data_IF_639162616804
#
_entry.id   IF_639162616804
#
_cell.length_a   1.000
_cell.length_b   1.000
_cell.length_c   1.000
_cell.angle_alpha   90.00
_cell.angle_beta   90.00
_cell.angle_gamma   90.00
#
_symmetry.space_group_name_H-M   'P 1'
#
loop_
_entity.id
_entity.type
_entity.pdbx_description
1 polymer ?
#
# COMPACT_ATOMS: atom_id res chain seq x y z
N UNK A 1 59.25 38.07 40.06
CA UNK A 1 58.56 37.69 40.95
C UNK A 1 57.35 37.19 41.17
N UNK A 2 56.97 36.39 40.51
CA UNK A 2 56.72 34.68 40.49
C UNK A 2 55.69 34.52 41.11
N UNK A 3 54.51 34.03 40.64
CA UNK A 3 53.98 33.06 41.01
C UNK A 3 52.74 32.79 40.06
N UNK A 4 53.17 31.47 39.16
CA UNK A 4 51.47 30.70 38.83
C UNK A 4 51.19 29.51 40.11
N UNK A 5 50.03 29.06 39.42
CA UNK A 5 49.59 27.92 39.56
C UNK A 5 49.26 26.97 38.26
N UNK A 6 49.38 25.95 38.27
CA UNK A 6 49.95 24.23 37.26
C UNK A 6 48.47 24.54 37.41
N UNK A 7 48.47 24.35 35.54
CA UNK A 7 47.87 23.13 34.67
C UNK A 7 48.31 21.73 35.11
N UNK A 8 47.31 21.23 35.82
CA UNK A 8 47.53 19.42 35.68
C UNK A 8 46.44 19.21 34.64
N UNK A 9 46.73 18.33 33.98
CA UNK A 9 46.10 17.42 32.44
C UNK A 9 44.95 16.59 33.23
N UNK A 10 43.50 16.37 33.27
CA UNK A 10 42.72 15.56 33.40
C UNK A 10 42.86 14.81 31.95
N UNK A 11 43.88 13.45 32.49
CA UNK A 11 43.60 12.03 31.42
C UNK A 11 41.88 11.58 31.44
N UNK A 12 41.24 12.18 30.20
CA UNK A 12 39.91 11.13 29.80
C UNK A 12 40.50 10.13 29.29
N UNK A 13 41.01 9.03 29.51
CA UNK A 13 40.83 7.15 29.24
C UNK A 13 40.16 7.64 27.58
N UNK A 14 40.82 7.44 26.41
CA UNK A 14 39.87 7.21 25.05
C UNK A 14 39.95 5.69 25.95
N UNK A 15 38.52 5.26 26.15
CA UNK A 15 37.92 3.88 25.96
C UNK A 15 37.90 3.50 24.47
N UNK A 16 39.11 2.86 23.61
CA UNK A 16 38.60 2.35 22.51
C UNK A 16 37.71 0.96 21.91
N UNK A 17 36.87 1.77 21.20
CA UNK A 17 35.34 1.06 20.89
C UNK A 17 36.73 -0.45 20.11
N UNK A 18 36.19 -2.00 21.25
CA UNK A 18 36.44 -2.98 20.73
C UNK A 18 36.32 -3.27 19.24
N UNK A 19 37.37 -3.32 18.59
CA UNK A 19 37.44 -3.73 16.90
C UNK A 19 36.98 -4.80 16.96
N UNK A 20 35.21 -5.48 16.84
CA UNK A 20 35.00 -6.08 16.40
C UNK A 20 35.63 -6.76 14.78
N UNK A 21 35.92 -8.27 14.57
CA UNK A 21 36.56 -8.31 13.32
C UNK A 21 35.77 -7.94 12.39
N UNK A 22 36.51 -7.30 11.25
CA UNK A 22 35.37 -7.00 10.39
C UNK A 22 35.11 -8.52 9.85
N UNK A 23 33.58 -8.77 9.58
CA UNK A 23 32.82 -9.77 8.91
C UNK A 23 33.62 -9.88 7.81
N UNK A 24 34.14 -10.91 7.34
CA UNK A 24 34.12 -11.76 6.16
C UNK A 24 33.06 -11.74 5.31
N UNK A 25 32.09 -12.10 5.53
CA UNK A 25 31.00 -11.92 4.71
C UNK A 25 30.27 -10.88 4.66
N UNK A 26 30.23 -10.12 4.02
CA UNK A 26 29.50 -8.48 3.99
C UNK A 26 28.26 -8.62 3.22
N UNK A 27 27.22 -7.71 3.37
CA UNK A 27 25.64 -7.92 2.23
C UNK A 27 25.82 -6.50 2.53
N UNK A 28 25.25 -5.70 1.26
CA UNK A 28 24.53 -4.69 0.97
C UNK A 28 23.34 -4.12 0.18
N UNK A 29 22.88 -3.56 0.13
CA UNK A 29 21.38 -2.89 -0.15
C UNK A 29 21.27 -1.51 -0.47
N UNK A 30 22.05 -1.35 -1.77
CA UNK A 30 22.16 0.10 -2.16
C UNK A 30 21.09 0.95 -2.21
N UNK A 31 19.82 1.00 -1.59
CA UNK A 31 18.84 1.96 -1.63
C UNK A 31 18.77 2.93 -1.00
N UNK A 32 17.92 4.23 -1.19
CA UNK A 32 17.86 5.36 -0.20
C UNK A 32 16.18 4.56 0.65
N UNK A 33 15.98 5.42 1.80
CA UNK A 33 15.29 4.12 2.87
C UNK A 33 14.03 5.36 3.10
N UNK A 34 13.01 5.18 3.09
CA UNK A 34 12.41 4.05 3.30
C UNK A 34 12.10 3.47 1.51
N UNK A 35 11.40 2.56 0.70
CA UNK A 35 10.88 2.34 -0.51
C UNK A 35 9.34 2.13 -0.79
N UNK A 36 9.45 3.26 -1.17
CA UNK A 36 7.50 3.71 -1.30
C UNK A 36 6.68 3.12 -2.71
N UNK A 37 6.79 1.78 -3.19
CA UNK A 37 5.99 1.29 -4.34
C UNK A 37 4.74 1.39 -4.86
N UNK A 38 4.10 1.33 -5.72
CA UNK A 38 2.44 1.51 -5.26
C UNK A 38 1.70 0.04 -5.52
N UNK A 39 1.05 -0.20 -4.92
CA UNK A 39 0.06 -1.32 -5.37
C UNK A 39 -0.16 -1.58 -6.82
N UNK A 40 0.44 -3.33 -6.91
CA UNK A 40 -0.07 -3.41 -8.02
C UNK A 40 1.59 -3.66 -8.93
N UNK A 41 1.98 -2.84 -8.40
CA UNK A 41 3.59 -2.41 -8.92
C UNK A 41 4.64 -3.88 -8.70
N UNK A 42 5.85 -3.77 -10.00
CA UNK A 42 6.29 -4.91 -9.50
C UNK A 42 7.90 -4.00 -8.89
N UNK A 43 8.43 -4.97 -7.92
CA UNK A 43 9.31 -3.77 -7.11
C UNK A 43 10.82 -5.42 -7.26
N UNK A 44 12.29 -4.29 -7.24
CA UNK A 44 13.21 -5.65 -7.47
C UNK A 44 14.24 -4.76 -6.04
N UNK A 45 14.39 -5.86 -5.15
CA UNK A 45 15.08 -5.53 -4.07
C UNK A 45 16.37 -6.13 -3.92
N UNK A 46 17.76 -5.04 -4.26
CA UNK A 46 18.57 -5.53 -5.05
C UNK A 46 19.84 -6.21 -3.79
N UNK A 47 20.17 -6.90 -3.56
CA UNK A 47 21.22 -7.60 -2.62
C UNK A 47 22.69 -8.01 -2.75
N UNK A 48 23.25 -7.44 -2.46
CA UNK A 48 24.64 -7.82 -3.38
C UNK A 48 25.56 -7.93 -2.14
N UNK A 49 26.41 -8.99 -2.02
CA UNK A 49 27.55 -9.52 -1.03
C UNK A 49 28.59 -10.14 -1.42
N UNK A 50 30.05 -9.81 -1.00
CA UNK A 50 31.40 -10.42 -0.81
C UNK A 50 31.56 -11.47 0.09
N UNK A 51 32.13 -11.83 -0.21
CA UNK A 51 32.83 -13.07 1.02
C UNK A 51 34.30 -13.10 0.58
N UNK A 52 35.06 -12.86 1.65
CA UNK A 52 36.12 -12.53 1.57
C UNK A 52 36.92 -13.75 2.64
N UNK A 53 36.71 -14.41 2.29
CA UNK A 53 37.26 -15.85 3.78
C UNK A 53 38.53 -16.34 2.70
N UNK A 54 38.61 -16.17 1.32
CA UNK A 54 39.52 -16.40 -0.28
C UNK A 54 40.96 -16.01 0.48
N UNK A 55 40.92 -14.61 1.43
CA UNK A 55 42.04 -13.98 1.95
C UNK A 55 42.64 -14.45 3.04
N UNK A 56 42.38 -15.58 3.71
CA UNK A 56 43.54 -16.14 4.68
C UNK A 56 44.24 -17.18 4.11
N UNK A 57 45.95 -16.93 4.05
CA UNK A 57 46.53 -18.07 3.72
C UNK A 57 46.50 -19.19 4.22
N UNK A 58 45.56 -20.54 3.34
CA UNK A 58 45.56 -21.83 3.36
C UNK A 58 43.73 -21.90 3.52
N UNK A 59 42.59 -20.81 3.17
CA UNK A 59 41.43 -21.05 2.91
C UNK A 59 41.37 -22.42 1.81
N UNK A 60 40.07 -23.07 1.84
CA UNK A 60 39.95 -23.95 0.62
C UNK A 60 39.34 -23.35 -0.59
N UNK A 61 39.28 -23.21 -1.66
CA UNK A 61 38.65 -22.51 -2.65
C UNK A 61 37.31 -22.68 -2.59
N UNK A 62 36.28 -21.37 -2.27
CA UNK A 62 34.91 -21.53 -2.07
C UNK A 62 34.47 -22.56 -3.47
N UNK A 63 33.21 -23.14 -3.10
CA UNK A 63 32.73 -24.10 -3.74
C UNK A 63 31.57 -23.33 -5.04
N UNK A 64 31.28 -23.06 -5.89
CA UNK A 64 29.97 -22.11 -6.64
C UNK A 64 28.98 -22.58 -5.78
N UNK A 65 28.49 -21.66 -5.55
CA UNK A 65 26.87 -21.28 -5.33
C UNK A 65 27.13 -22.20 -3.75
N UNK A 66 27.66 -22.16 -2.80
CA UNK A 66 28.05 -22.73 -1.44
C UNK A 66 27.18 -21.67 -0.31
N UNK A 67 26.88 -20.50 -0.60
CA UNK A 67 26.39 -19.52 -0.28
C UNK A 67 25.01 -20.06 -0.05
N UNK A 68 24.21 -19.60 1.08
CA UNK A 68 22.92 -20.08 1.38
C UNK A 68 22.19 -18.71 1.93
N UNK A 69 21.51 -18.24 0.81
CA UNK A 69 20.45 -17.08 0.40
C UNK A 69 19.01 -17.26 1.48
N UNK A 70 19.19 -16.17 1.68
CA UNK A 70 17.84 -16.13 2.52
C UNK A 70 17.09 -14.91 2.64
N UNK A 71 15.75 -14.69 2.60
CA UNK A 71 15.12 -13.20 2.16
C UNK A 71 13.83 -13.37 3.49
N UNK A 72 13.58 -12.66 4.10
CA UNK A 72 12.35 -12.66 4.90
C UNK A 72 12.08 -11.31 5.54
N UNK A 73 10.55 -11.59 5.52
CA UNK A 73 9.91 -10.16 5.98
C UNK A 73 9.88 -9.85 7.69
N UNK A 74 10.60 -8.93 8.07
CA UNK A 74 10.46 -8.96 9.62
C UNK A 74 9.18 -7.79 10.20
N UNK A 75 8.79 -8.63 10.37
CA UNK A 75 7.53 -7.37 11.58
C UNK A 75 8.11 -7.15 12.80
N UNK A 76 7.34 -6.10 13.50
CA UNK A 76 7.34 -5.95 15.18
C UNK A 76 7.07 -7.29 15.42
N UNK A 77 6.40 -8.41 15.22
CA UNK A 77 5.75 -9.54 15.96
C UNK A 77 6.98 -10.74 15.11
N UNK A 78 6.72 -11.02 14.20
CA UNK A 78 7.36 -12.09 13.37
C UNK A 78 8.16 -12.04 12.37
N UNK A 79 9.47 -12.74 12.48
CA UNK A 79 9.77 -13.13 10.81
C UNK A 79 9.42 -14.10 10.37
N UNK A 80 9.36 -13.81 8.87
CA UNK A 80 8.93 -14.80 7.91
C UNK A 80 9.57 -14.82 6.71
N UNK A 81 9.92 -16.21 6.35
CA UNK A 81 10.28 -16.66 5.09
C UNK A 81 9.95 -16.20 4.29
N UNK A 82 10.60 -15.59 2.95
CA UNK A 82 9.87 -15.45 1.88
C UNK A 82 10.57 -16.70 1.00
N UNK A 83 11.88 -16.28 0.91
CA UNK A 83 12.57 -17.66 0.28
C UNK A 83 13.93 -18.18 0.89
N UNK A 84 14.35 -19.32 0.21
CA UNK A 84 15.76 -19.39 0.73
C UNK A 84 16.58 -20.16 -0.93
N UNK A 85 17.82 -19.63 -1.08
CA UNK A 85 18.55 -20.23 -2.16
C UNK A 85 19.66 -20.94 -1.95
N UNK A 86 20.12 -22.18 -2.35
CA UNK A 86 21.36 -23.08 -1.60
C UNK A 86 21.85 -23.89 -3.00
N UNK A 87 22.86 -24.04 -3.62
CA UNK A 87 23.36 -25.10 -4.15
C UNK A 87 22.41 -25.46 -5.94
N UNK A 88 22.32 -24.14 -6.08
CA UNK A 88 20.99 -24.07 -7.27
C UNK A 88 19.89 -24.40 -7.09
N UNK A 89 19.36 -24.43 -5.86
CA UNK A 89 17.80 -24.92 -5.95
C UNK A 89 17.45 -23.12 -4.92
N UNK A 90 16.32 -22.82 -5.44
CA UNK A 90 15.71 -21.72 -4.94
C UNK A 90 13.74 -22.40 -4.44
N UNK A 91 13.91 -22.45 -2.83
CA UNK A 91 12.61 -22.87 -2.04
C UNK A 91 11.71 -21.30 -1.99
N UNK A 92 10.58 -21.34 -1.97
CA UNK A 92 9.89 -20.30 -2.03
C UNK A 92 8.70 -20.44 -1.25
N UNK A 93 8.31 -19.61 -0.48
CA UNK A 93 7.13 -19.97 0.48
C UNK A 93 5.45 -19.88 -0.44
N UNK A 94 4.78 -20.40 0.35
CA UNK A 94 3.54 -20.82 -0.35
C UNK A 94 2.95 -19.33 -0.42
N UNK A 95 2.84 -18.26 0.10
CA UNK A 95 2.26 -16.84 -0.09
C UNK A 95 2.82 -16.00 -1.41
N UNK A 96 4.02 -16.33 -1.19
CA UNK A 96 4.70 -15.92 -2.71
C UNK A 96 5.11 -16.39 -3.95
N UNK A 97 4.92 -17.75 -4.01
CA UNK A 97 4.67 -18.43 -4.79
C UNK A 97 4.23 -18.02 -6.51
N UNK A 98 5.07 -18.03 -7.34
CA UNK A 98 4.34 -17.04 -8.52
C UNK A 98 4.85 -15.74 -9.12
N UNK A 99 5.03 -15.03 -7.10
CA UNK A 99 4.89 -13.23 -7.89
C UNK A 99 6.43 -13.12 -7.47
N UNK A 100 7.17 -14.04 -6.78
CA UNK A 100 9.10 -13.81 -6.01
C UNK A 100 9.32 -14.83 -7.08
N UNK A 101 10.60 -13.88 -7.75
CA UNK A 101 11.74 -14.47 -8.22
C UNK A 101 13.18 -13.97 -7.69
N UNK A 102 14.31 -14.87 -7.94
CA UNK A 102 15.81 -14.82 -8.10
C UNK A 102 15.95 -13.84 -9.12
N UNK A 103 16.85 -12.21 -9.37
CA UNK A 103 17.22 -11.86 -10.45
C UNK A 103 18.33 -12.61 -10.90
N UNK A 104 19.24 -12.35 -10.03
CA UNK A 104 20.48 -12.96 -10.63
C UNK A 104 20.85 -14.24 -10.75
N UNK A 105 20.63 -14.74 -9.49
CA UNK A 105 20.95 -16.58 -9.01
C UNK A 105 20.50 -17.36 -10.06
N UNK A 106 20.62 -18.47 -10.15
CA UNK A 106 21.86 -18.95 -9.90
C UNK A 106 23.58 -18.62 -11.01
N UNK A 107 22.41 -17.77 -12.12
CA UNK A 107 23.72 -17.72 -12.97
C UNK A 107 24.70 -16.79 -12.53
N UNK A 108 24.65 -15.16 -11.14
CA UNK A 108 25.46 -14.37 -11.13
C UNK A 108 25.30 -15.02 -9.12
N UNK A 109 26.09 -15.80 -9.00
CA UNK A 109 25.86 -16.29 -7.18
C UNK A 109 25.92 -14.82 -5.97
N UNK A 110 26.25 -13.93 -6.34
CA UNK A 110 26.85 -13.10 -5.62
C UNK A 110 25.95 -11.81 -5.70
N UNK A 111 24.58 -11.87 -6.54
CA UNK A 111 23.89 -10.79 -7.37
C UNK A 111 22.40 -11.55 -6.43
N UNK A 112 22.07 -11.72 -4.67
CA UNK A 112 20.98 -12.07 -4.10
C UNK A 112 19.59 -11.37 -4.59
N UNK A 113 19.44 -10.04 -5.14
CA UNK A 113 18.60 -9.75 -5.37
C UNK A 113 17.17 -10.42 -5.44
N UNK A 114 16.13 -9.97 -5.43
CA UNK A 114 15.19 -10.20 -5.78
C UNK A 114 13.72 -9.64 -6.33
N UNK A 115 12.86 -9.77 -7.46
CA UNK A 115 11.91 -9.15 -8.30
C UNK A 115 10.43 -9.53 -7.17
N UNK A 116 9.90 -9.13 -6.78
CA UNK A 116 8.49 -9.60 -6.91
C UNK A 116 7.13 -8.49 -7.40
N UNK A 117 6.66 -9.02 -7.77
CA UNK A 117 5.56 -8.68 -8.87
C UNK A 117 4.18 -8.52 -8.06
N UNK A 118 2.85 -7.83 -8.24
CA UNK A 118 2.14 -7.89 -7.70
C UNK A 118 1.75 -7.40 -6.63
N UNK A 119 2.30 -6.15 -6.35
CA UNK A 119 2.64 -5.98 -4.88
C UNK A 119 1.10 -5.57 -3.71
N UNK A 120 1.10 -6.26 -3.28
CA UNK A 120 -0.29 -6.31 -2.33
C UNK A 120 0.43 -5.37 -1.04
N UNK A 121 -0.70 -4.50 -0.06
CA UNK A 121 -0.92 -4.06 0.86
C UNK A 121 0.04 -4.53 2.13
N UNK A 122 -0.22 -5.68 2.25
CA UNK A 122 0.76 -6.75 3.14
C UNK A 122 1.83 -7.25 3.08
N UNK A 123 2.62 -6.70 1.82
CA UNK A 123 3.79 -6.83 1.33
C UNK A 123 4.73 -5.79 2.32
N UNK A 124 3.78 -4.70 2.86
CA UNK A 124 4.54 -3.93 3.23
C UNK A 124 5.41 -4.42 4.71
N UNK A 125 6.82 -3.76 4.92
CA UNK A 125 7.22 -4.49 6.15
C UNK A 125 9.51 -4.10 5.66
N UNK A 126 10.00 -4.45 7.21
CA UNK A 126 11.22 -4.91 6.40
C UNK A 126 11.73 -6.18 5.84
N UNK A 127 12.31 -5.56 4.66
CA UNK A 127 12.59 -7.52 3.98
C UNK A 127 14.58 -7.29 4.71
N UNK A 128 14.32 -8.53 5.38
CA UNK A 128 16.00 -8.97 5.96
C UNK A 128 16.41 -9.51 4.49
N UNK A 129 17.72 -9.24 3.52
CA UNK A 129 18.59 -10.04 2.65
C UNK A 129 19.74 -10.74 3.88
N UNK A 130 19.41 -11.99 3.82
CA UNK A 130 20.71 -12.62 5.01
C UNK A 130 21.38 -13.95 3.86
N UNK A 131 23.17 -13.98 4.04
CA UNK A 131 23.90 -14.73 3.23
C UNK A 131 24.02 -15.70 4.53
N UNK A 132 24.52 -16.97 4.25
CA UNK A 132 25.54 -17.29 5.13
C UNK A 132 26.40 -18.41 4.48
N UNK A 133 27.61 -18.71 4.93
CA UNK A 133 28.66 -19.54 4.68
C UNK A 133 29.55 -20.16 5.48
N UNK A 134 29.75 -21.61 5.60
CA UNK A 134 30.12 -21.91 6.93
C UNK A 134 29.59 -21.72 8.36
N UNK A 135 30.38 -21.01 9.18
CA UNK A 135 29.98 -20.13 10.51
C UNK A 135 29.75 -18.69 10.07
N UNK A 136 30.09 -18.59 8.58
CA UNK A 136 30.25 -16.72 8.63
C UNK A 136 28.63 -16.44 8.36
N UNK A 137 27.91 -15.23 8.82
CA UNK A 137 26.84 -14.60 8.30
C UNK A 137 26.64 -13.32 7.80
N UNK A 138 26.37 -12.63 7.42
CA UNK A 138 25.82 -10.86 6.78
C UNK A 138 24.35 -10.80 6.52
N UNK A 139 24.40 -9.88 6.90
CA UNK A 139 22.96 -9.13 6.42
C UNK A 139 22.77 -7.41 6.13
N UNK A 140 21.54 -7.20 5.49
CA UNK A 140 21.32 -5.93 5.45
C UNK A 140 19.63 -5.79 5.64
N UNK A 141 19.14 -4.88 5.30
CA UNK A 141 17.25 -4.87 5.87
C UNK A 141 17.45 -3.13 4.80
N UNK A 142 16.01 -3.58 4.71
CA UNK A 142 15.14 -2.48 3.64
C UNK A 142 14.03 -2.18 3.75
N UNK A 143 13.32 -1.33 4.55
CA UNK A 143 12.13 -0.32 5.06
C UNK A 143 11.49 -0.17 3.39
N UNK A 144 10.27 -1.59 3.54
CA UNK A 144 8.89 -1.49 2.41
C UNK A 144 7.91 -0.94 2.35
N UNK A 145 7.31 0.26 2.10
CA UNK A 145 5.87 0.61 2.40
C UNK A 145 5.16 1.10 1.15
N UNK A 146 3.80 -0.28 0.64
CA UNK A 146 3.62 -0.48 -0.05
C UNK A 146 1.98 0.62 -0.41
N UNK A 147 1.84 1.62 -1.17
CA UNK A 147 1.19 2.97 -0.84
C UNK A 147 -0.20 2.54 -2.25
N UNK A 148 -1.12 3.41 -1.83
CA UNK A 148 -2.04 3.42 -2.31
C UNK A 148 -3.69 2.78 -2.01
N UNK A 149 -4.46 2.67 -2.40
CA UNK A 149 -5.98 1.87 -2.42
C UNK A 149 -6.61 2.39 -3.61
N UNK A 150 -7.44 1.10 -3.93
CA UNK A 150 -8.25 0.78 -5.16
C UNK A 150 -9.96 1.32 -4.55
N UNK A 151 -10.85 2.00 -5.09
CA UNK A 151 -11.86 2.22 -4.91
C UNK A 151 -12.83 2.24 -5.85
N UNK A 152 -14.15 1.51 -5.83
CA UNK A 152 -14.86 2.22 -6.52
C UNK A 152 -15.96 3.65 -6.46
N UNK A 153 -16.26 4.19 -7.81
CA UNK A 153 -16.78 5.13 -7.45
C UNK A 153 -17.89 5.41 -8.84
N UNK A 154 -18.76 6.03 -7.87
CA UNK A 154 -20.45 6.22 -9.09
C UNK A 154 -20.87 7.29 -8.70
N UNK A 155 -21.26 8.40 -10.16
CA UNK A 155 -21.85 9.42 -9.80
C UNK A 155 -23.03 9.49 -9.25
N UNK A 156 -23.66 10.86 -8.98
CA UNK A 156 -24.90 10.92 -8.07
C UNK A 156 -26.07 11.01 -8.79
N UNK A 157 -26.26 10.74 -9.54
CA UNK A 157 -27.55 10.63 -10.34
C UNK A 157 -28.02 8.74 -10.29
N UNK A 158 -27.51 8.28 -11.45
CA UNK A 158 -27.91 6.58 -11.49
C UNK A 158 -26.44 5.73 -11.63
N UNK A 159 -26.90 4.60 -11.88
CA UNK A 159 -25.71 3.62 -12.04
C UNK A 159 -25.42 4.12 -13.39
N UNK A 160 -23.83 3.64 -14.00
CA UNK A 160 -23.41 3.20 -15.57
C UNK A 160 -23.77 5.04 -16.09
N UNK A 161 -23.39 5.84 -15.92
CA UNK A 161 -23.53 6.96 -16.14
C UNK A 161 -22.09 8.37 -16.86
N UNK A 162 -20.94 7.08 -16.29
CA UNK A 162 -19.53 7.59 -16.78
C UNK A 162 -19.08 7.34 -17.84
N UNK A 163 -19.04 7.99 -18.94
CA UNK A 163 -18.17 7.88 -20.40
C UNK A 163 -16.38 7.88 -19.90
N UNK A 164 -15.19 7.44 -20.69
CA UNK A 164 -14.40 7.09 -20.56
C UNK A 164 -13.47 8.43 -19.92
N UNK A 165 -13.96 9.09 -20.73
CA UNK A 165 -12.93 10.74 -20.06
C UNK A 165 -13.54 10.76 -18.81
N UNK A 166 -15.00 11.20 -18.55
CA UNK A 166 -15.97 11.41 -17.41
C UNK A 166 -15.05 10.63 -16.29
N UNK A 167 -15.08 9.62 -16.48
CA UNK A 167 -14.58 8.05 -15.66
C UNK A 167 -13.31 8.89 -14.69
N UNK A 168 -11.69 9.26 -15.72
CA UNK A 168 -10.65 9.95 -15.92
C UNK A 168 -11.15 10.86 -14.62
N UNK A 169 -11.87 11.99 -15.21
CA UNK A 169 -12.16 13.49 -14.62
C UNK A 169 -13.11 12.83 -12.89
N UNK A 170 -13.52 12.54 -12.76
CA UNK A 170 -14.06 11.48 -11.94
C UNK A 170 -12.92 11.32 -10.47
N UNK A 171 -12.54 10.54 -10.83
CA UNK A 171 -11.20 10.11 -10.13
C UNK A 171 -10.21 11.21 -9.91
N UNK A 172 -9.72 12.25 -10.85
CA UNK A 172 -9.25 13.40 -10.53
C UNK A 172 -9.39 14.33 -9.62
N UNK A 173 -10.98 14.60 -9.15
CA UNK A 173 -11.66 15.21 -8.89
C UNK A 173 -12.11 14.59 -7.17
N UNK A 174 -11.88 13.36 -6.94
CA UNK A 174 -12.09 12.59 -6.20
C UNK A 174 -10.42 12.31 -5.40
N UNK A 175 -9.39 13.03 -5.33
CA UNK A 175 -7.66 13.00 -5.05
C UNK A 175 -7.53 11.60 -5.76
N UNK A 176 -7.94 10.90 -6.83
CA UNK A 176 -7.07 9.79 -7.48
C UNK A 176 -7.00 9.53 -8.97
N UNK A 177 -6.66 8.58 -9.36
CA UNK A 177 -6.26 8.54 -10.96
C UNK A 177 -7.41 7.17 -10.74
N UNK A 178 -7.58 7.23 -12.31
CA UNK A 178 -7.83 5.86 -12.20
C UNK A 178 -7.15 4.41 -12.58
N UNK A 179 -8.28 3.37 -11.92
CA UNK A 179 -7.14 2.75 -11.61
C UNK A 179 -6.39 1.78 -12.59
N UNK A 180 -5.40 1.03 -12.61
CA UNK A 180 -4.92 -0.04 -13.41
C UNK A 180 -5.23 -1.60 -13.62
N UNK A 181 -5.34 -2.16 -14.65
CA UNK A 181 -5.84 -3.44 -14.34
C UNK A 181 -4.86 -4.10 -12.99
N UNK A 182 -3.77 -4.18 -13.23
CA UNK A 182 -2.74 -5.03 -11.87
C UNK A 182 -3.13 -4.02 -10.54
N UNK A 183 -3.52 -3.03 -10.22
CA UNK A 183 -4.22 -2.49 -9.25
C UNK A 183 -5.29 -3.14 -8.81
N UNK A 184 -6.24 -2.96 -9.76
CA UNK A 184 -7.90 -3.78 -9.42
C UNK A 184 -6.99 -5.20 -9.05
N UNK A 185 -6.54 -6.27 -9.91
CA UNK A 185 -6.35 -7.84 -9.08
C UNK A 185 -5.34 -7.66 -8.26
N UNK A 186 -4.19 -6.84 -7.69
CA UNK A 186 -3.81 -6.75 -6.37
C UNK A 186 -5.00 -6.45 -5.26
N UNK A 187 -6.07 -5.48 -5.63
CA UNK A 187 -7.47 -5.46 -5.07
C UNK A 187 -8.21 -5.98 -4.56
N UNK A 188 -8.12 -7.38 -5.94
CA UNK A 188 -9.28 -8.15 -5.61
C UNK A 188 -8.43 -9.34 -4.55
N UNK A 189 -6.96 -9.26 -5.06
CA UNK A 189 -6.24 -10.24 -4.29
C UNK A 189 -6.35 -10.26 -2.57
N UNK A 190 -6.70 -8.82 -2.56
CA UNK A 190 -6.76 -8.80 -1.02
C UNK A 190 -7.93 -8.35 -0.53
N UNK A 191 -9.40 -9.04 -0.97
CA UNK A 191 -10.36 -9.25 -0.12
C UNK A 191 -11.33 -8.48 -1.55
N UNK A 192 -11.12 -7.33 -2.59
CA UNK A 192 -12.21 -6.36 -2.89
C UNK A 192 -13.31 -7.09 -3.41
N UNK A 193 -14.48 -6.57 -3.12
CA UNK A 193 -15.78 -7.40 -4.14
C UNK A 193 -16.17 -6.64 -4.33
N UNK A 194 -16.97 -6.13 -5.59
CA UNK A 194 -17.70 -5.19 -6.81
C UNK A 194 -18.96 -5.84 -7.60
N UNK A 195 -19.97 -6.28 -7.33
CA UNK A 195 -20.26 -6.29 -8.80
C UNK A 195 -21.30 -5.12 -9.48
N UNK A 196 -20.10 -4.14 -10.00
CA UNK A 196 -20.35 -3.22 -10.62
C UNK A 196 -19.35 -2.83 -11.81
N UNK A 197 -19.63 -3.30 -12.80
CA UNK A 197 -18.35 -2.40 -14.35
C UNK A 197 -18.32 -1.55 -14.03
N UNK A 198 -16.76 -0.75 -14.22
CA UNK A 198 -16.15 -0.01 -14.01
C UNK A 198 -14.84 0.21 -15.07
N UNK A 199 -14.68 1.50 -15.64
CA UNK A 199 -13.70 1.96 -16.59
C UNK A 199 -12.32 1.43 -15.55
N UNK A 200 -11.24 1.26 -16.62
CA UNK A 200 -9.72 1.06 -16.01
C UNK A 200 -9.02 1.60 -16.80
N UNK A 201 -7.32 1.98 -16.73
CA UNK A 201 -6.60 2.82 -17.18
C UNK A 201 -6.38 2.31 -19.01
N UNK A 202 -6.53 1.04 -19.21
CA UNK A 202 -6.42 0.24 -20.31
C UNK A 202 -7.25 0.64 -21.18
N UNK A 203 -8.64 1.07 -21.32
CA UNK A 203 -9.83 1.30 -21.58
C UNK A 203 -10.68 -0.28 -21.68
N UNK A 204 -10.17 -0.76 -20.79
CA UNK A 204 -11.10 -2.14 -20.76
C UNK A 204 -12.32 -1.93 -19.20
N UNK A 205 -13.02 -2.72 -19.23
CA UNK A 205 -14.31 -2.59 -18.03
C UNK A 205 -14.45 -3.69 -17.33
N UNK A 206 -13.99 -3.66 -16.57
CA UNK A 206 -13.47 -4.97 -15.80
C UNK A 206 -14.81 -4.40 -14.19
N UNK A 207 -14.73 -6.34 -13.30
CA UNK A 207 -15.38 -5.55 -11.95
C UNK A 207 -14.89 -6.91 -11.46
N UNK A 208 -14.37 -6.91 -9.61
CA UNK A 208 -13.70 -7.56 -9.49
C UNK A 208 -15.21 -8.73 -7.96
N UNK A 209 -15.18 -10.00 -7.96
CA UNK A 209 -16.56 -10.90 -7.20
C UNK A 209 -15.32 -11.41 -6.86
N UNK A 210 -14.93 -11.75 -5.23
CA UNK A 210 -14.58 -13.11 -4.54
C UNK A 210 -15.95 -13.84 -4.50
N UNK A 211 -17.35 -13.79 -4.13
CA UNK A 211 -18.47 -14.27 -3.78
C UNK A 211 -18.79 -14.64 -5.42
N UNK A 212 -18.99 -15.54 -5.83
CA UNK A 212 -20.19 -15.75 -7.38
C UNK A 212 -21.49 -15.68 -7.11
N UNK A 213 -21.68 -15.19 -7.85
CA UNK A 213 -23.39 -15.14 -7.88
C UNK A 213 -24.28 -14.45 -9.17
N UNK A 214 -25.64 -15.19 -9.37
CA UNK A 214 -25.98 -15.55 -11.00
C UNK A 214 -25.99 -13.89 -11.46
N UNK A 215 -26.59 -12.82 -11.06
CA UNK A 215 -26.25 -11.69 -11.56
C UNK A 215 -25.11 -10.87 -11.90
N UNK A 216 -24.34 -11.99 -11.11
CA UNK A 216 -22.11 -11.28 -11.40
C UNK A 216 -21.23 -12.31 -12.11
N UNK A 217 -21.88 -13.04 -12.65
CA UNK A 217 -21.18 -14.11 -13.13
C UNK A 217 -20.16 -13.62 -14.33
N UNK A 218 -20.39 -12.47 -14.86
CA UNK A 218 -20.09 -12.31 -16.36
C UNK A 218 -18.94 -13.45 -17.37
N UNK A 219 -18.34 -13.16 -17.53
CA UNK A 219 -17.33 -14.18 -17.86
C UNK A 219 -16.70 -15.25 -17.20
N UNK A 220 -16.82 -15.51 -16.12
CA UNK A 220 -16.46 -16.50 -15.23
C UNK A 220 -17.53 -16.73 -13.97
N UNK A 221 -18.51 -17.78 -14.63
CA UNK A 221 -19.60 -18.79 -14.34
C UNK A 221 -19.18 -19.70 -12.81
N UNK A 222 -19.26 -18.82 -11.98
CA UNK A 222 -19.47 -19.62 -10.34
C UNK A 222 -18.43 -20.15 -10.39
N UNK A 223 -17.24 -18.98 -10.72
CA UNK A 223 -15.75 -18.96 -10.33
C UNK A 223 -15.40 -17.53 -9.46
N UNK A 224 -14.37 -17.39 -8.34
CA UNK A 224 -13.84 -15.83 -8.48
C UNK A 224 -13.27 -15.32 -8.97
N UNK A 225 -13.27 -13.86 -8.78
CA UNK A 225 -11.51 -13.35 -10.35
C UNK A 225 -12.25 -11.79 -10.50
N UNK A 226 -11.34 -10.92 -11.50
CA UNK A 226 -11.70 -10.05 -11.94
C UNK A 226 -12.72 -10.28 -13.21
N UNK A 227 -13.80 -10.23 -13.44
CA UNK A 227 -14.29 -9.79 -14.49
C UNK A 227 -14.45 -8.71 -15.59
N UNK A 228 -14.47 -9.44 -16.74
CA UNK A 228 -13.63 -8.34 -18.32
C UNK A 228 -14.86 -8.34 -19.42
N UNK A 229 -15.18 -7.33 -19.49
CA UNK A 229 -16.37 -6.82 -20.96
C UNK A 229 -14.98 -6.11 -22.21
N UNK A 230 -13.54 -6.94 -21.85
CA UNK A 230 -12.76 -6.29 -22.94
C UNK A 230 -12.74 -4.75 -22.93
N UNK A 231 -11.94 -3.59 -24.22
CA UNK A 231 -11.68 -2.61 -24.29
C UNK A 231 -12.61 -2.48 -25.25
N UNK A 232 -14.00 -1.03 -24.61
CA UNK A 232 -15.13 -0.70 -24.84
C UNK A 232 -14.95 0.37 -25.75
N UNK A 233 -15.96 0.75 -26.26
CA UNK A 233 -15.81 2.18 -26.95
C UNK A 233 -16.36 3.33 -25.86
N UNK A 234 -15.47 4.24 -26.12
CA UNK A 234 -14.69 5.68 -24.98
C UNK A 234 -16.12 6.25 -24.44
N UNK A 235 -17.42 5.78 -25.60
CA UNK A 235 -18.51 6.52 -25.23
C UNK A 235 -19.80 5.67 -24.45
N UNK A 236 -19.30 4.13 -24.51
CA UNK A 236 -20.25 3.83 -23.72
C UNK A 236 -19.73 4.41 -22.15
N UNK A 237 -21.32 4.29 -21.05
CA UNK A 237 -21.16 4.49 -19.68
C UNK A 237 -20.95 3.59 -18.70
N UNK A 238 -20.28 3.69 -17.98
CA UNK A 238 -19.85 3.00 -16.72
C UNK A 238 -19.65 3.41 -15.39
N UNK A 239 -19.55 2.46 -14.54
CA UNK A 239 -19.01 3.18 -13.08
C UNK A 239 -17.13 3.50 -13.66
N UNK A 240 -16.59 3.69 -12.83
CA UNK A 240 -15.06 4.05 -12.38
C UNK A 240 -14.38 2.83 -11.06
N UNK A 241 -13.52 2.22 -11.97
CA UNK A 241 -12.27 2.15 -10.22
C UNK A 241 -11.25 3.31 -10.25
N UNK A 242 -11.13 4.10 -9.10
CA UNK A 242 -10.21 5.22 -9.10
C UNK A 242 -8.72 4.40 -7.80
N UNK A 243 -7.81 4.77 -8.06
CA UNK A 243 -6.92 4.44 -7.60
C UNK A 243 -6.18 5.94 -6.69
N UNK A 244 -6.30 5.77 -5.07
CA UNK A 244 -5.33 6.87 -4.83
C UNK A 244 -3.93 6.57 -4.04
N UNK A 245 -3.36 7.10 -4.49
CA UNK A 245 -1.94 6.85 -3.51
C UNK A 245 -1.49 7.18 -2.25
N UNK A 246 -1.48 8.82 -2.45
CA UNK A 246 -1.51 9.01 -0.89
C UNK A 246 -1.92 10.32 -0.77
N UNK A 247 -2.09 11.00 0.12
CA UNK A 247 -2.59 12.10 1.23
C UNK A 247 -1.21 12.89 1.67
N UNK A 248 -1.15 14.06 1.92
CA UNK A 248 -0.28 14.74 2.99
C UNK A 248 -0.92 15.66 3.79
N UNK A 249 -2.01 15.71 3.85
CA UNK A 249 -2.88 16.21 4.76
C UNK A 249 -3.32 15.00 5.75
N UNK A 250 -4.56 15.77 6.50
CA UNK A 250 -5.10 14.70 7.52
C UNK A 250 -6.93 15.03 7.26
N UNK A 251 -7.62 13.28 7.30
CA UNK A 251 -9.01 13.67 7.50
C UNK A 251 -9.62 13.55 8.83
N UNK A 252 -10.30 14.39 9.37
CA UNK A 252 -11.07 14.06 10.83
C UNK A 252 -12.42 14.42 10.50
N UNK A 253 -12.97 13.41 11.76
CA UNK A 253 -14.76 13.58 11.90
C UNK A 253 -15.44 14.88 12.28
N UNK A 254 -16.13 15.46 12.11
CA UNK A 254 -16.91 16.33 13.21
C UNK A 254 -18.32 16.02 12.66
N UNK A 255 -19.53 16.43 14.21
CA UNK A 255 -20.61 16.19 14.18
C UNK A 255 -21.08 17.28 15.40
N UNK A 256 -22.22 17.35 15.41
CA UNK A 256 -23.11 18.11 15.81
C UNK A 256 -24.62 17.63 16.70
N UNK A 257 -25.51 17.87 17.42
CA UNK A 257 -26.42 17.32 18.03
C UNK A 257 -27.56 16.81 16.76
N UNK A 258 -27.33 17.98 16.01
CA UNK A 258 -28.83 18.07 15.12
C UNK A 258 -28.01 17.74 13.92
N UNK A 259 -26.81 17.14 13.94
CA UNK A 259 -25.81 17.03 12.56
C UNK A 259 -26.15 18.22 11.25
N UNK A 260 -25.52 17.58 10.35
CA UNK A 260 -25.62 18.96 9.23
C UNK A 260 -26.21 18.42 7.87
N UNK A 261 -26.24 19.92 7.43
CA UNK A 261 -26.86 19.68 5.91
C UNK A 261 -26.11 19.65 5.31
N UNK A 262 -25.66 19.30 3.32
CA UNK A 262 -24.40 19.27 3.38
C UNK A 262 -24.17 21.01 3.16
N UNK A 263 -24.35 21.95 3.09
CA UNK A 263 -24.28 23.27 3.17
C UNK A 263 -23.69 23.50 4.59
N UNK A 264 -24.25 23.22 5.56
CA UNK A 264 -24.03 23.46 6.90
C UNK A 264 -22.68 22.51 7.26
N UNK A 265 -22.46 21.52 6.98
CA UNK A 265 -20.98 20.53 6.68
C UNK A 265 -20.30 21.38 5.91
N UNK A 266 -20.07 21.77 5.08
CA UNK A 266 -19.13 22.67 4.08
C UNK A 266 -18.91 23.96 5.02
N UNK A 267 -19.80 24.79 5.65
CA UNK A 267 -19.71 25.75 6.51
C UNK A 267 -18.69 25.39 7.68
N UNK A 268 -19.29 24.05 8.21
CA UNK A 268 -18.44 23.62 9.48
C UNK A 268 -16.73 23.69 9.10
N UNK A 269 -16.63 22.91 8.00
CA UNK A 269 -15.58 22.36 7.89
C UNK A 269 -14.39 23.72 7.64
N UNK A 270 -15.09 24.75 6.81
CA UNK A 270 -14.08 25.79 6.77
C UNK A 270 -14.21 26.49 7.81
N UNK A 271 -14.92 26.74 8.44
CA UNK A 271 -14.88 27.55 10.05
C UNK A 271 -13.30 26.82 10.75
N UNK A 272 -13.60 25.46 10.74
CA UNK A 272 -12.48 24.45 11.21
C UNK A 272 -11.19 24.99 10.81
N UNK A 273 -11.23 25.36 9.26
CA UNK A 273 -9.85 25.99 8.46
C UNK A 273 -9.49 24.55 7.50
N UNK A 274 -10.57 23.76 7.39
CA UNK A 274 -10.34 22.81 6.28
C UNK A 274 -11.63 22.75 5.16
N UNK A 275 -11.69 21.83 4.60
CA UNK A 275 -12.51 22.03 3.75
C UNK A 275 -13.01 19.95 3.23
N UNK A 276 -14.57 19.83 3.41
CA UNK A 276 -15.07 18.92 2.80
C UNK A 276 -13.62 17.78 2.43
N UNK A 277 -13.84 16.49 3.04
CA UNK A 277 -12.25 15.41 2.25
C UNK A 277 -13.41 15.19 1.05
N UNK A 278 -12.82 14.79 0.39
CA UNK A 278 -12.82 13.78 -1.02
C UNK A 278 -13.09 12.55 -0.73
N UNK A 279 -13.37 11.66 -1.69
CA UNK A 279 -13.80 9.96 -1.51
C UNK A 279 -12.39 9.55 -1.28
N UNK A 280 -11.57 9.83 -2.38
CA UNK A 280 -10.24 9.08 -2.21
C UNK A 280 -9.06 9.51 -1.30
N UNK A 281 -9.49 10.42 -0.72
CA UNK A 281 -9.09 11.29 0.80
C UNK A 281 -9.54 10.51 2.19
N UNK A 282 -10.76 9.93 1.96
CA UNK A 282 -11.36 9.68 2.91
C UNK A 282 -10.81 7.51 3.00
N UNK A 283 -10.90 6.74 2.03
CA UNK A 283 -10.05 5.63 1.22
C UNK A 283 -8.91 5.65 2.49
N UNK A 284 -7.95 6.89 1.86
CA UNK A 284 -6.55 6.56 2.30
C UNK A 284 -6.50 7.18 4.14
N UNK A 285 -7.24 7.79 4.44
CA UNK A 285 -7.66 7.97 5.93
C UNK A 285 -8.11 6.56 6.39
N UNK A 286 -8.71 5.82 5.61
CA UNK A 286 -9.79 4.97 6.25
C UNK A 286 -8.42 3.74 6.48
N UNK A 287 -7.65 3.27 5.24
CA UNK A 287 -6.37 2.57 5.19
C UNK A 287 -5.66 2.77 6.11
N UNK A 288 -5.10 3.76 6.33
CA UNK A 288 -4.81 4.50 7.59
C UNK A 288 -5.01 4.17 8.81
N UNK A 289 -6.26 3.62 9.13
CA UNK A 289 -6.49 3.26 10.49
C UNK A 289 -7.88 4.28 10.92
N UNK A 290 -8.05 4.94 9.90
CA UNK A 290 -9.48 5.73 10.38
C UNK A 290 -11.11 4.82 10.60
N UNK A 291 -11.35 4.67 11.84
CA UNK A 291 -12.84 3.76 11.82
C UNK A 291 -13.96 4.97 12.71
N UNK A 292 -15.31 5.11 12.04
CA UNK A 292 -16.00 6.34 12.26
C UNK A 292 -17.50 5.75 12.06
N UNK A 293 -17.88 4.86 12.72
CA UNK A 293 -19.71 4.47 12.76
C UNK A 293 -20.48 5.53 12.17
N UNK A 294 -20.47 6.50 11.76
CA UNK A 294 -21.53 7.54 11.58
C UNK A 294 -21.34 8.10 9.96
N UNK A 295 -22.03 8.33 9.54
CA UNK A 295 -22.27 8.47 7.68
C UNK A 295 -22.43 10.06 7.78
N UNK A 296 -21.19 10.78 7.58
CA UNK A 296 -21.00 11.92 7.12
C UNK A 296 -20.74 12.38 5.74
N UNK A 297 -20.97 13.78 5.31
CA UNK A 297 -20.94 14.40 4.16
C UNK A 297 -19.33 14.24 3.63
N UNK A 298 -19.77 14.30 2.25
CA UNK A 298 -18.05 14.64 1.59
C UNK A 298 -18.27 15.48 0.47
N UNK A 299 -17.52 16.03 -0.18
CA UNK A 299 -16.97 17.08 -1.28
C UNK A 299 -18.07 16.80 -2.41
N UNK A 300 -18.06 15.36 -2.86
CA UNK A 300 -19.11 15.28 -3.79
C UNK A 300 -20.54 14.95 -3.90
N UNK A 301 -20.65 15.48 -2.86
CA UNK A 301 -21.87 14.82 -1.41
C UNK A 301 -22.71 13.68 -1.30
N UNK A 302 -21.27 12.58 -1.69
CA UNK A 302 -21.70 11.44 -1.06
C UNK A 302 -21.43 11.58 0.40
N UNK A 303 -22.60 10.67 0.75
CA UNK A 303 -22.42 10.55 2.46
C UNK A 303 -21.86 9.43 2.92
N UNK A 304 -20.73 8.90 3.24
CA UNK A 304 -19.85 7.68 3.67
C UNK A 304 -19.58 7.55 4.94
N UNK A 305 -18.87 6.44 5.30
CA UNK A 305 -18.30 5.95 6.53
C UNK A 305 -17.71 5.13 6.60
N UNK A 306 -16.46 5.36 7.36
CA UNK A 306 -15.10 4.01 7.32
C UNK A 306 -15.11 3.02 8.26
N UNK A 307 -14.99 1.93 8.02
CA UNK A 307 -14.98 0.92 8.86
C UNK A 307 -14.05 0.15 9.02
N UNK A 308 -12.74 0.15 9.96
CA UNK A 308 -11.77 -0.56 9.95
C UNK A 308 -11.86 -1.56 11.00
N UNK A 309 -12.63 -1.55 11.83
CA UNK A 309 -12.97 -2.39 12.72
C UNK A 309 -14.66 -3.13 12.80
N UNK A 310 -14.62 -4.26 12.46
CA UNK A 310 -15.52 -5.31 12.11
C UNK A 310 -16.45 -5.26 13.47
N UNK A 311 -17.76 -5.08 13.01
CA UNK A 311 -18.96 -4.67 14.18
C UNK A 311 -20.10 -5.05 13.49
N UNK A 312 -21.05 -5.68 14.10
CA UNK A 312 -22.52 -6.45 13.96
C UNK A 312 -23.19 -5.18 13.63
N UNK A 313 -23.43 -3.90 14.64
CA UNK A 313 -24.04 -3.12 14.52
C UNK A 313 -23.58 -1.84 13.76
N UNK A 314 -22.77 -1.85 12.90
CA UNK A 314 -22.35 -1.05 12.04
C UNK A 314 -21.63 -1.63 10.33
N UNK A 315 -22.24 -1.20 9.57
CA UNK A 315 -22.14 -1.71 7.72
C UNK A 315 -22.15 -3.55 8.07
N UNK A 316 -23.17 -4.12 8.93
CA UNK A 316 -23.61 -5.18 8.81
C UNK A 316 -22.21 -6.06 8.64
N UNK A 317 -21.12 -5.56 9.93
CA UNK A 317 -19.79 -6.29 10.32
C UNK A 317 -19.00 -6.63 9.11
N UNK A 318 -19.02 -5.75 8.07
CA UNK A 318 -17.66 -5.43 6.98
C UNK A 318 -17.16 -4.86 7.16
N UNK A 319 -15.99 -4.57 6.94
CA UNK A 319 -14.50 -3.61 6.33
C UNK A 319 -14.93 -2.85 5.35
N UNK A 320 -14.21 -1.36 5.27
CA UNK A 320 -14.57 -0.79 3.97
C UNK A 320 -14.92 0.59 4.50
N UNK A 321 -15.14 1.81 3.62
CA UNK A 321 -15.75 2.73 3.51
C UNK A 321 -17.24 2.83 2.89
N UNK A 322 -18.14 2.51 3.59
CA UNK A 322 -19.53 2.30 3.50
C UNK A 322 -20.12 3.54 2.59
N UNK A 323 -20.76 3.61 1.70
CA UNK A 323 -21.99 4.98 1.02
C UNK A 323 -23.14 4.63 1.85
N UNK A 324 -23.73 5.65 1.60
CA UNK A 324 -25.34 5.89 1.82
C UNK A 324 -26.14 5.87 0.98
N UNK A 325 -26.73 5.33 0.32
CA UNK A 325 -27.48 5.27 -0.85
C UNK A 325 -29.30 6.15 -0.44
N UNK A 326 -30.00 6.85 -2.06
CA UNK A 326 -31.11 6.84 -1.29
C UNK A 326 -31.79 5.85 -1.91
N UNK A 327 -31.86 4.80 -2.56
CA UNK A 327 -32.16 3.78 -3.54
C UNK A 327 -31.51 2.07 -2.57
N UNK A 328 -32.51 1.60 -2.94
CA UNK A 328 -32.00 -0.15 -1.99
C UNK A 328 -31.11 -0.80 -3.13
N UNK A 329 -31.21 -0.05 -4.10
CA UNK A 329 -29.99 -0.56 -6.27
C UNK A 329 -28.54 0.19 -5.44
N UNK A 330 -28.73 1.07 -4.81
CA UNK A 330 -27.42 1.82 -4.79
C UNK A 330 -27.48 2.86 -5.55
N UNK A 331 -28.10 3.37 -5.98
CA UNK A 331 -28.46 4.73 -6.71
C UNK A 331 -28.97 5.35 -6.07
N UNK A 332 -28.64 7.28 -6.12
CA UNK A 332 -29.18 8.23 -5.69
C UNK A 332 -27.89 8.51 -4.56
N UNK A 333 -27.47 9.99 -4.24
CA UNK A 333 -26.61 10.10 -2.84
C UNK A 333 -27.84 10.62 -2.42
N UNK A 334 -27.78 11.00 -0.85
CA UNK A 334 -28.97 11.22 0.11
C UNK A 334 -29.40 12.94 -0.37
N UNK A 335 -30.09 13.23 -0.23
CA UNK A 335 -30.35 15.00 -0.95
C UNK A 335 -29.60 15.73 0.31
N UNK A 336 -29.81 16.93 -0.56
CA UNK A 336 -28.50 18.15 0.19
C UNK A 336 -28.97 18.18 1.54
N UNK A 337 -30.55 18.24 2.21
CA UNK A 337 -31.11 19.12 3.22
C UNK A 337 -30.78 17.95 4.06
N UNK A 338 -30.99 16.38 3.71
CA UNK A 338 -30.74 15.19 4.89
C UNK A 338 -29.22 15.68 5.93
N UNK A 339 -29.19 14.79 6.97
CA UNK A 339 -28.58 15.49 8.43
C UNK A 339 -27.81 14.72 8.21
N UNK A 340 -26.23 14.59 8.40
CA UNK A 340 -25.51 14.09 9.02
C UNK A 340 -24.24 14.55 9.68
N UNK A 341 -23.21 13.55 9.93
CA UNK A 341 -21.53 14.01 10.05
C UNK A 341 -21.25 14.83 9.00
N UNK A 342 -20.11 15.21 9.37
CA UNK A 342 -19.13 15.51 7.65
C UNK A 342 -17.37 15.33 8.22
N UNK A 343 -16.95 14.76 7.25
CA UNK A 343 -15.04 14.42 7.33
C UNK A 343 -14.71 15.55 6.26
N UNK A 344 -13.76 15.95 6.87
CA UNK A 344 -13.23 17.62 6.68
C UNK A 344 -11.62 16.74 6.23
N UNK A 345 -11.04 17.89 5.66
CA UNK A 345 -9.80 17.37 5.37
C UNK A 345 -9.04 18.65 5.36
N UNK A 346 -7.92 18.70 6.56
CA UNK A 346 -6.82 19.68 6.15
C UNK A 346 -5.40 19.19 5.68
N UNK A 347 -5.09 19.61 4.61
CA UNK A 347 -4.12 19.95 4.35
C UNK A 347 -3.22 20.56 4.53
N UNK A 348 -1.46 20.42 4.66
CA UNK A 348 -0.50 21.63 4.80
C UNK A 348 -0.31 22.43 3.85
N UNK A 349 -1.36 23.85 4.07
CA UNK A 349 -1.15 24.93 3.32
C UNK A 349 0.08 25.36 3.17
N UNK A 350 1.36 24.77 1.64
CA UNK A 350 2.20 25.24 1.65
C UNK A 350 2.37 26.72 1.14
N UNK A 351 2.49 27.51 1.95
CA UNK A 351 2.22 28.71 1.40
C UNK A 351 3.48 29.09 1.21
N UNK A 352 3.47 29.29 -0.17
CA UNK A 352 4.46 30.24 -1.04
C UNK A 352 5.05 31.14 -0.15
N UNK A 353 6.26 30.76 -0.12
CA UNK A 353 6.61 32.76 0.93
C UNK A 353 7.02 33.71 -0.76
#
# INVERSE_FOLDING_TARGET
LSQKPLILPNLCYELGKPHLPESTLSVSIPNELPLRPLMGDTLVLPCYFQDNTVNDPGAPTIAPLSHRIKWSLVTKEKTTNILAASEGVVSIDKRYLDRITMVGYPMTPTDASIKITELHSNDSGVYRCEVMHGIEDGYDVVDVQVQGIVFHYRAITTRYTLTFEKAKAACIQNSAVIATPEQLQAAFDEGFHQCDAGWLADQTVRYPIHDPREACYGDKYEFPGVRTYGVRDVNETYDVYCFAEKMTGKVFHTTSPNKFTFEEAEAECAKLGAKLATTGQLYLAWKGGMDVCNAGWLADRSVRYPINIARSQCGGGLLGVRTVYLFPNQTGYPLSDSRYDAFCYSGTKFSVI
#
